data_IF_224284132486
#
_entry.id   IF_224284132486
#
_cell.length_a   1.000
_cell.length_b   1.000
_cell.length_c   1.000
_cell.angle_alpha   90.00
_cell.angle_beta   90.00
_cell.angle_gamma   90.00
#
_symmetry.space_group_name_H-M   'P 1'
#
loop_
_entity.id
_entity.type
_entity.pdbx_description
1 polymer ?
#
# COMPACT_ATOMS: atom_id res chain seq x y z
N UNK A 1 2.36 2.32 8.28
CA UNK A 1 3.24 3.44 8.01
C UNK A 1 4.49 3.05 7.23
N UNK A 2 4.83 1.77 7.26
CA UNK A 2 6.01 1.30 6.56
C UNK A 2 5.67 0.89 5.13
N UNK A 3 6.22 1.60 4.14
CA UNK A 3 5.97 1.31 2.72
C UNK A 3 6.79 0.13 2.22
N UNK A 4 6.91 -0.90 3.05
CA UNK A 4 7.66 -2.09 2.71
C UNK A 4 6.82 -3.09 1.93
N UNK A 5 5.79 -2.58 1.28
CA UNK A 5 4.89 -3.42 0.49
C UNK A 5 5.37 -3.53 -0.95
N UNK A 6 5.98 -2.46 -1.44
CA UNK A 6 6.46 -2.43 -2.81
C UNK A 6 5.30 -2.41 -3.78
N UNK A 7 4.28 -1.65 -3.43
CA UNK A 7 3.08 -1.52 -4.25
C UNK A 7 2.59 -0.08 -4.24
N UNK A 8 1.98 0.32 -5.32
CA UNK A 8 1.43 1.65 -5.45
C UNK A 8 -0.06 1.58 -5.76
N UNK A 9 -0.87 2.01 -4.82
CA UNK A 9 -2.31 1.98 -4.99
C UNK A 9 -2.81 3.25 -5.65
N UNK A 10 -2.34 3.51 -6.87
CA UNK A 10 -2.76 4.68 -7.61
C UNK A 10 -4.28 4.68 -7.81
N UNK A 11 -4.83 3.48 -7.97
CA UNK A 11 -6.26 3.30 -8.14
C UNK A 11 -6.99 3.30 -6.80
N UNK A 12 -6.24 3.03 -5.73
CA UNK A 12 -6.82 3.00 -4.40
C UNK A 12 -7.10 1.59 -3.93
N UNK A 13 -6.16 0.69 -4.20
CA UNK A 13 -6.29 -0.70 -3.81
C UNK A 13 -4.92 -1.37 -3.74
N UNK A 14 -4.66 -2.09 -2.65
CA UNK A 14 -3.39 -2.78 -2.50
C UNK A 14 -3.65 -4.28 -2.40
N UNK A 15 -3.09 -5.03 -3.33
CA UNK A 15 -3.27 -6.48 -3.35
C UNK A 15 -2.33 -7.17 -2.37
N UNK A 16 -1.25 -6.49 -1.99
CA UNK A 16 -0.29 -7.05 -1.05
C UNK A 16 -0.98 -7.31 0.30
N UNK A 17 -0.85 -8.54 0.82
CA UNK A 17 -1.48 -8.95 2.07
C UNK A 17 -1.23 -8.01 3.25
N UNK A 18 -2.34 -7.57 3.84
CA UNK A 18 -2.35 -6.68 5.02
C UNK A 18 -1.75 -5.30 4.72
N UNK A 19 -1.52 -4.99 3.46
CA UNK A 19 -0.98 -3.68 3.12
C UNK A 19 -2.08 -2.66 2.91
N UNK A 20 -1.97 -1.55 3.62
CA UNK A 20 -2.95 -0.49 3.55
C UNK A 20 -2.57 0.53 2.48
N UNK A 21 -3.58 1.05 1.79
CA UNK A 21 -3.33 2.02 0.74
C UNK A 21 -3.00 3.39 1.34
N UNK A 22 -1.75 3.79 1.20
CA UNK A 22 -1.29 5.08 1.68
C UNK A 22 -0.97 5.92 0.46
N UNK A 23 -1.96 5.95 -0.44
CA UNK A 23 -1.91 6.64 -1.74
C UNK A 23 -0.85 7.74 -1.82
N UNK A 24 -0.05 7.70 -2.90
CA UNK A 24 -0.14 6.68 -3.95
C UNK A 24 0.58 5.37 -3.65
N UNK A 25 1.26 5.27 -2.51
CA UNK A 25 2.01 4.06 -2.18
C UNK A 25 1.33 3.25 -1.07
N UNK A 26 1.47 1.94 -1.12
CA UNK A 26 0.89 1.10 -0.09
C UNK A 26 1.85 0.95 1.08
N UNK A 27 1.33 1.11 2.29
CA UNK A 27 2.16 1.01 3.49
C UNK A 27 1.50 0.14 4.55
N UNK A 28 2.31 -0.58 5.28
CA UNK A 28 1.85 -1.44 6.36
C UNK A 28 2.25 -0.80 7.68
N UNK A 29 1.26 -0.20 8.35
CA UNK A 29 1.48 0.49 9.62
C UNK A 29 2.45 1.66 9.44
#
# INVERSE_FOLDING_TARGET
GLPTCGETCTLGTCYVPDCSCSWPICMKN
#
